data_IF_356255690636
#
_entry.id   IF_356255690636
#
_cell.length_a   1.000
_cell.length_b   1.000
_cell.length_c   1.000
_cell.angle_alpha   90.00
_cell.angle_beta   90.00
_cell.angle_gamma   90.00
#
_symmetry.space_group_name_H-M   'P 1'
#
loop_
_entity.id
_entity.type
_entity.pdbx_description
1 polymer ?
#
# COMPACT_ATOMS: atom_id res chain seq x y z
N UNK A 1 -5.75 21.66 90.89
CA UNK A 1 -4.36 21.60 89.90
C UNK A 1 -4.78 20.79 88.73
N UNK A 2 -4.86 21.75 87.42
CA UNK A 2 -5.65 21.03 86.81
C UNK A 2 -4.68 20.91 85.06
N UNK A 3 -5.30 20.03 84.67
CA UNK A 3 -4.52 18.91 83.52
C UNK A 3 -5.65 18.65 82.46
N UNK A 4 -5.46 19.72 81.70
CA UNK A 4 -6.24 19.79 80.35
C UNK A 4 -5.51 18.44 79.45
N UNK A 5 -6.65 18.19 79.11
CA UNK A 5 -6.72 16.94 77.70
C UNK A 5 -6.85 17.45 76.34
N UNK A 6 -6.35 17.85 75.94
CA UNK A 6 -6.43 18.56 74.04
C UNK A 6 -6.65 17.18 73.36
N UNK A 7 -8.16 16.81 72.85
CA UNK A 7 -8.19 15.85 71.52
C UNK A 7 -7.92 16.62 70.35
N UNK A 8 -6.68 16.25 69.58
CA UNK A 8 -6.33 16.13 67.95
C UNK A 8 -7.51 14.88 67.22
N UNK A 9 -8.02 15.94 66.44
CA UNK A 9 -8.60 15.33 65.67
C UNK A 9 -8.32 15.09 64.50
N UNK A 10 -7.39 13.88 64.05
CA UNK A 10 -7.19 13.46 62.48
C UNK A 10 -8.24 13.35 61.85
N UNK A 11 -8.27 14.32 60.92
CA UNK A 11 -9.03 14.35 59.23
C UNK A 11 -7.89 13.24 58.04
N UNK A 12 -8.66 12.01 58.01
CA UNK A 12 -8.77 11.64 57.41
C UNK A 12 -9.24 11.98 55.62
N UNK A 13 -8.12 12.73 55.16
CA UNK A 13 -8.31 13.04 53.70
C UNK A 13 -8.10 11.77 52.71
N UNK A 14 -9.98 10.88 52.45
CA UNK A 14 -9.37 9.99 50.98
C UNK A 14 -9.10 10.75 49.66
N UNK A 15 -7.92 10.67 49.26
CA UNK A 15 -7.92 10.89 47.63
C UNK A 15 -8.32 9.33 47.30
N UNK A 16 -9.39 9.80 45.99
CA UNK A 16 -10.15 8.64 45.17
C UNK A 16 -8.87 9.27 44.09
N UNK A 17 -8.04 8.70 43.58
CA UNK A 17 -7.45 8.55 42.48
C UNK A 17 -8.17 7.78 41.18
N UNK A 18 -8.87 8.75 40.18
CA UNK A 18 -9.65 8.04 39.15
C UNK A 18 -8.66 7.92 38.36
N UNK A 19 -8.43 6.58 37.68
CA UNK A 19 -7.66 5.82 37.06
C UNK A 19 -8.71 6.44 35.66
N UNK A 20 -8.15 7.33 35.03
CA UNK A 20 -8.91 7.60 33.51
C UNK A 20 -8.21 6.56 33.07
N UNK A 21 -8.63 5.49 33.17
CA UNK A 21 -8.36 4.65 31.50
C UNK A 21 -8.15 5.26 29.97
N UNK A 22 -7.45 5.48 29.56
CA UNK A 22 -6.91 5.84 28.06
C UNK A 22 -7.43 4.58 27.47
N UNK A 23 -8.66 4.58 27.03
CA UNK A 23 -8.58 3.27 25.59
C UNK A 23 -8.09 4.04 24.75
N UNK A 24 -6.70 3.58 24.39
CA UNK A 24 -5.82 3.93 22.85
C UNK A 24 -7.42 2.33 22.26
N UNK A 25 -7.76 2.99 21.62
CA UNK A 25 -8.60 2.69 20.40
C UNK A 25 -7.36 2.70 19.55
N UNK A 26 -6.54 1.61 19.02
CA UNK A 26 -5.80 1.55 17.69
C UNK A 26 -6.23 1.98 16.63
N UNK A 27 -6.23 3.04 16.58
CA UNK A 27 -6.28 3.64 14.78
C UNK A 27 -5.27 2.92 14.23
N UNK A 28 -6.19 2.20 13.00
CA UNK A 28 -5.57 1.41 12.34
C UNK A 28 -4.52 2.74 11.74
N UNK A 29 -3.81 3.37 11.78
CA UNK A 29 -3.26 4.20 11.01
C UNK A 29 -2.61 3.92 8.98
N UNK A 30 -3.68 3.80 8.67
CA UNK A 30 -3.88 4.03 7.24
C UNK A 30 -2.82 5.09 6.64
N UNK A 31 -1.22 4.43 6.32
CA UNK A 31 -0.41 5.39 6.09
C UNK A 31 -0.30 5.86 4.63
N UNK A 32 -0.43 6.84 4.00
CA UNK A 32 -0.97 7.69 2.65
C UNK A 32 0.79 8.41 2.23
N UNK A 33 1.39 7.91 1.47
CA UNK A 33 2.26 8.40 0.64
C UNK A 33 1.91 8.93 -0.77
N UNK A 34 2.61 9.60 -1.60
CA UNK A 34 2.53 10.13 -2.57
C UNK A 34 3.52 8.91 -3.55
N UNK A 35 3.34 9.13 -4.61
CA UNK A 35 4.44 8.37 -5.78
C UNK A 35 5.75 8.85 -5.62
N UNK A 36 6.47 7.66 -5.85
CA UNK A 36 8.01 8.10 -5.33
C UNK A 36 8.62 8.44 -4.25
N UNK A 37 7.64 8.23 -3.35
CA UNK A 37 7.80 7.93 -1.94
C UNK A 37 6.86 6.42 -1.34
N UNK A 38 8.29 5.56 -0.57
CA UNK A 38 8.40 4.22 -0.29
C UNK A 38 7.13 4.30 0.69
N UNK A 39 6.45 3.32 0.68
CA UNK A 39 5.24 2.89 1.61
C UNK A 39 5.59 1.73 2.26
N UNK A 40 5.95 2.01 3.67
CA UNK A 40 6.24 0.77 4.55
C UNK A 40 5.38 -0.13 5.18
N UNK A 41 5.07 -1.32 4.92
CA UNK A 41 3.92 -2.38 5.72
C UNK A 41 4.91 -3.73 5.75
N UNK A 42 4.95 -3.76 7.18
CA UNK A 42 5.84 -4.66 7.91
C UNK A 42 7.36 -4.46 7.46
N UNK A 43 7.82 -5.52 6.71
CA UNK A 43 9.11 -5.57 6.34
C UNK A 43 9.41 -5.57 4.83
N UNK A 44 7.94 -5.02 4.12
CA UNK A 44 8.26 -4.70 2.90
C UNK A 44 7.84 -3.11 2.34
N UNK A 45 9.00 -2.45 1.92
CA UNK A 45 8.89 -1.28 1.07
C UNK A 45 8.30 -0.98 -0.39
N UNK A 46 7.35 -0.69 -0.35
CA UNK A 46 6.77 -0.50 -1.90
C UNK A 46 6.63 0.98 -2.36
N UNK A 47 7.80 0.96 -3.68
CA UNK A 47 7.74 2.48 -4.49
C UNK A 47 7.66 2.35 -5.48
N UNK A 48 6.24 3.28 -5.45
CA UNK A 48 5.91 3.74 -7.07
C UNK A 48 6.72 4.51 -7.76
N UNK A 49 6.90 4.03 -9.10
CA UNK A 49 8.05 4.83 -10.06
C UNK A 49 7.47 5.44 -10.68
N UNK A 50 6.21 4.95 -11.61
CA UNK A 50 5.69 6.03 -13.01
C UNK A 50 4.20 4.82 -12.56
N UNK A 51 3.22 5.70 -12.77
CA UNK A 51 1.76 5.62 -13.34
C UNK A 51 1.20 6.22 -14.38
N UNK A 52 1.02 5.11 -15.41
CA UNK A 52 0.33 5.47 -16.70
C UNK A 52 -0.56 4.41 -17.30
N UNK A 53 -1.45 4.73 -18.24
CA UNK A 53 -1.99 4.19 -19.25
C UNK A 53 -1.41 3.74 -20.11
N UNK A 54 -1.43 2.73 -20.67
CA UNK A 54 -0.79 1.74 -21.90
C UNK A 54 -2.23 1.90 -22.72
N UNK A 55 -1.41 1.35 -23.84
CA UNK A 55 -2.06 2.09 -25.23
C UNK A 55 -1.56 0.34 -26.24
N UNK A 56 -2.58 -0.31 -26.41
CA UNK A 56 -2.30 -1.68 -27.40
C UNK A 56 -1.81 -1.00 -29.05
N UNK A 57 -1.93 -0.23 -29.02
CA UNK A 57 -1.82 0.43 -30.54
C UNK A 57 -0.22 0.78 -30.33
N UNK A 58 0.51 1.05 -29.34
CA UNK A 58 1.73 1.36 -28.93
C UNK A 58 2.53 0.45 -29.10
N UNK A 59 3.75 0.47 -29.92
CA UNK A 59 4.84 -0.72 -29.87
C UNK A 59 5.40 -1.18 -28.86
N UNK A 60 5.61 0.27 -28.08
CA UNK A 60 6.22 0.37 -26.77
C UNK A 60 5.78 -0.63 -25.77
N UNK A 61 4.03 -0.05 -25.63
CA UNK A 61 3.49 -0.81 -24.86
C UNK A 61 3.12 -2.09 -24.99
N UNK A 62 3.04 -2.85 -26.38
CA UNK A 62 2.69 -3.60 -26.47
C UNK A 62 3.38 -4.91 -25.90
N UNK A 63 4.76 -4.61 -25.22
CA UNK A 63 5.55 -5.68 -24.78
C UNK A 63 4.68 -6.09 -23.48
N UNK A 64 4.17 -4.76 -22.95
CA UNK A 64 3.96 -5.23 -21.56
C UNK A 64 2.32 -5.68 -21.61
N UNK A 65 1.59 -5.66 -22.44
CA UNK A 65 0.21 -6.58 -23.20
C UNK A 65 0.41 -7.56 -23.52
N UNK A 66 1.45 -8.31 -23.49
CA UNK A 66 1.38 -9.50 -24.50
C UNK A 66 0.93 -10.82 -24.10
N UNK A 67 -0.01 -10.75 -24.63
CA UNK A 67 -1.17 -12.13 -24.15
C UNK A 67 -2.62 -11.85 -23.72
N UNK A 68 -2.70 -9.96 -23.55
CA UNK A 68 -3.65 -9.91 -23.04
C UNK A 68 -4.62 -9.04 -24.20
N UNK A 69 -6.03 -9.28 -23.66
CA UNK A 69 -6.83 -8.56 -24.76
C UNK A 69 -6.86 -7.28 -24.90
N UNK A 70 -7.20 -6.21 -26.32
CA UNK A 70 -7.85 -5.27 -25.94
C UNK A 70 -8.90 -4.70 -25.11
N UNK A 71 -8.98 -3.67 -24.25
CA UNK A 71 -9.65 -3.14 -23.43
C UNK A 71 -11.35 -3.26 -24.02
N UNK A 72 -12.17 -3.53 -23.29
CA UNK A 72 -14.02 -3.32 -23.78
C UNK A 72 -13.69 -2.04 -24.09
N UNK A 73 -14.57 -1.43 -24.58
CA UNK A 73 -15.20 -0.25 -24.88
C UNK A 73 -15.29 0.27 -23.70
N UNK A 74 -14.87 1.84 -22.87
CA UNK A 74 -15.13 2.51 -22.55
C UNK A 74 -14.19 2.12 -21.12
N UNK A 75 -13.05 1.30 -21.03
CA UNK A 75 -12.15 0.97 -20.41
C UNK A 75 -10.81 1.27 -20.96
N UNK A 76 -9.86 1.41 -19.84
CA UNK A 76 -8.88 1.66 -19.82
C UNK A 76 -7.40 0.32 -19.59
N UNK A 77 -6.37 0.45 -19.93
CA UNK A 77 -5.13 0.15 -18.91
C UNK A 77 -4.77 0.81 -18.23
N UNK A 78 -4.59 1.05 -17.31
CA UNK A 78 -3.52 1.50 -16.00
C UNK A 78 -2.46 0.84 -15.70
N UNK A 79 -1.42 0.97 -16.18
CA UNK A 79 -0.02 0.10 -15.35
C UNK A 79 0.43 1.38 -14.23
N UNK A 80 0.99 0.70 -13.00
CA UNK A 80 1.69 1.12 -11.80
C UNK A 80 3.00 0.26 -12.13
N UNK A 81 4.20 1.13 -12.10
CA UNK A 81 5.39 0.64 -12.03
C UNK A 81 6.08 0.94 -10.96
N UNK A 82 6.49 0.14 -9.92
CA UNK A 82 7.10 -0.04 -8.93
C UNK A 82 8.29 -0.92 -8.82
N UNK A 83 9.24 -0.95 -7.13
CA UNK A 83 9.91 -1.31 -6.85
C UNK A 83 9.20 -2.15 -5.28
N UNK A 84 9.49 -3.33 -5.27
CA UNK A 84 9.32 -3.93 -3.76
C UNK A 84 10.63 -4.33 -3.12
N UNK A 85 10.66 -4.26 -1.99
CA UNK A 85 12.28 -4.18 -1.13
C UNK A 85 11.71 -5.15 0.11
N UNK A 86 12.04 -6.53 0.19
CA UNK A 86 11.76 -6.91 1.63
C UNK A 86 12.74 -6.71 2.43
N UNK A 87 13.19 -5.99 3.39
CA UNK A 87 14.09 -5.26 4.51
C UNK A 87 14.24 -5.77 5.66
N UNK A 88 13.02 -7.23 5.53
CA UNK A 88 13.53 -7.77 6.56
C UNK A 88 14.73 -9.31 6.02
N UNK A 89 15.30 -9.51 7.83
CA UNK A 89 16.07 -10.77 8.02
C UNK A 89 15.65 -12.18 7.56
N UNK A 90 14.29 -12.41 6.81
CA UNK A 90 13.51 -13.74 6.97
C UNK A 90 12.70 -13.42 5.33
N UNK A 91 12.40 -14.13 4.78
CA UNK A 91 11.90 -14.40 3.62
C UNK A 91 10.45 -14.38 4.04
N UNK A 92 9.71 -13.68 3.46
CA UNK A 92 8.53 -13.10 3.15
C UNK A 92 7.53 -12.91 2.27
N UNK A 93 6.15 -12.78 2.24
CA UNK A 93 5.35 -13.40 1.08
C UNK A 93 4.50 -11.99 0.28
N UNK A 94 4.71 -11.72 -0.88
CA UNK A 94 4.18 -10.21 -1.52
C UNK A 94 2.39 -10.34 -1.34
N UNK A 95 1.65 -9.37 -1.19
CA UNK A 95 0.11 -9.18 -1.11
C UNK A 95 -0.36 -10.02 -1.93
N UNK A 96 -1.90 -10.93 -1.45
CA UNK A 96 -2.24 -11.30 -2.47
C UNK A 96 -2.83 -10.56 -3.92
N UNK A 97 -3.98 -11.04 -4.73
CA UNK A 97 -4.45 -10.04 -5.77
C UNK A 97 -5.33 -9.24 -4.74
N UNK A 98 -6.49 -9.74 -4.15
CA UNK A 98 -7.27 -9.12 -3.75
C UNK A 98 -6.98 -8.40 -2.10
N UNK A 99 -5.40 -8.44 -2.07
CA UNK A 99 -4.95 -7.56 -0.71
C UNK A 99 -4.57 -5.89 -1.46
N UNK A 100 -4.51 -6.09 -3.02
CA UNK A 100 -4.25 -5.06 -3.42
C UNK A 100 -5.52 -3.92 -4.57
N UNK A 101 -5.40 -3.04 -4.61
CA UNK A 101 -6.51 -2.41 -5.40
C UNK A 101 -6.37 -1.02 -5.52
N UNK A 102 -6.86 -0.51 -6.78
CA UNK A 102 -6.62 1.31 -6.93
C UNK A 102 -8.20 1.42 -6.88
N UNK A 103 -8.13 2.93 -5.96
CA UNK A 103 -9.39 3.56 -5.90
C UNK A 103 -9.63 4.58 -6.26
N UNK A 104 -10.74 5.56 -6.82
CA UNK A 104 -11.11 6.43 -7.13
C UNK A 104 -11.43 7.52 -5.87
N UNK A 105 -11.62 8.95 -5.52
CA UNK A 105 -12.25 9.86 -4.57
C UNK A 105 -14.11 9.14 -4.99
N UNK A 106 -14.58 8.31 -5.40
CA UNK A 106 -16.00 8.04 -5.48
C UNK A 106 -16.14 6.81 -4.46
N UNK A 107 -14.70 6.09 -4.62
CA UNK A 107 -15.31 4.69 -3.96
C UNK A 107 -15.14 3.86 -4.95
N UNK A 108 -15.17 4.03 -6.06
CA UNK A 108 -14.78 3.46 -7.42
C UNK A 108 -13.80 2.07 -7.37
N UNK A 109 -13.52 1.10 -7.50
CA UNK A 109 -12.13 -0.15 -7.21
C UNK A 109 -11.96 -0.94 -8.11
N UNK A 110 -10.75 -0.96 -8.79
CA UNK A 110 -9.91 -2.03 -9.70
C UNK A 110 -9.30 -2.84 -8.81
N UNK A 111 -9.61 -3.83 -9.26
CA UNK A 111 -8.58 -5.41 -9.04
C UNK A 111 -7.59 -5.61 -9.86
N UNK A 112 -6.30 -6.07 -9.64
CA UNK A 112 -5.07 -6.22 -10.67
C UNK A 112 -5.44 -7.03 -11.70
N UNK A 113 -4.85 -7.06 -13.05
CA UNK A 113 -5.19 -8.12 -14.42
C UNK A 113 -4.14 -8.90 -13.50
N UNK A 114 -4.59 -10.60 -13.79
CA UNK A 114 -3.43 -11.54 -13.96
C UNK A 114 -3.16 -11.52 -15.24
N UNK A 115 -2.20 -11.39 -15.25
CA UNK A 115 -0.93 -11.79 -16.75
C UNK A 115 0.29 -12.15 -16.57
N UNK A 116 0.83 -12.82 -17.71
CA UNK A 116 2.09 -13.82 -17.75
C UNK A 116 3.36 -12.53 -17.99
N UNK A 117 2.79 -11.33 -18.34
CA UNK A 117 4.27 -10.39 -18.61
C UNK A 117 5.32 -11.08 -17.74
N UNK A 118 6.70 -10.98 -18.74
CA UNK A 118 7.74 -10.77 -18.08
C UNK A 118 8.46 -9.54 -17.28
N UNK A 119 7.53 -8.18 -17.13
CA UNK A 119 7.47 -7.10 -16.87
C UNK A 119 6.23 -6.87 -15.58
N UNK A 120 6.00 -8.16 -15.16
CA UNK A 120 4.56 -7.87 -13.85
C UNK A 120 5.34 -8.40 -13.06
N UNK A 121 4.76 -7.67 -11.51
CA UNK A 121 5.12 -7.88 -10.41
C UNK A 121 3.96 -9.34 -10.06
N UNK A 122 4.47 -10.68 -9.73
CA UNK A 122 3.86 -12.06 -9.55
C UNK A 122 3.79 -11.42 -7.96
N UNK A 123 2.24 -11.03 -7.67
CA UNK A 123 1.45 -11.02 -6.26
C UNK A 123 1.58 -12.62 -5.48
N UNK A 124 1.46 -12.60 -4.72
CA UNK A 124 1.39 -13.77 -3.55
C UNK A 124 2.74 -14.82 -3.75
N UNK A 125 3.77 -14.32 -4.59
CA UNK A 125 4.83 -14.28 -5.06
C UNK A 125 5.62 -14.74 -3.42
N UNK A 126 7.11 -15.48 -2.96
CA UNK A 126 8.00 -15.23 -1.96
C UNK A 126 8.97 -14.07 -2.46
N UNK A 127 9.21 -13.41 -1.60
CA UNK A 127 10.57 -12.46 -1.77
C UNK A 127 11.68 -12.69 -0.80
N UNK A 128 12.76 -12.62 -0.80
CA UNK A 128 14.19 -13.25 -0.03
C UNK A 128 14.12 -11.89 1.15
N UNK A 129 14.78 -12.69 2.10
CA UNK A 129 15.60 -11.55 2.95
C UNK A 129 16.34 -10.81 2.34
N UNK A 130 16.20 -9.00 2.37
CA UNK A 130 16.90 -8.77 1.63
C UNK A 130 17.25 -8.47 0.10
N UNK A 131 15.42 -9.31 -0.14
CA UNK A 131 15.73 -9.25 -1.77
C UNK A 131 15.12 -8.03 -2.35
N UNK A 132 14.91 -7.65 -3.34
CA UNK A 132 14.14 -6.70 -4.76
C UNK A 132 13.55 -7.58 -5.62
N UNK A 133 12.61 -6.65 -6.24
CA UNK A 133 11.88 -6.76 -7.19
C UNK A 133 11.78 -5.68 -8.26
N UNK A 134 11.45 -5.34 -9.32
CA UNK A 134 12.73 -6.24 -10.13
C UNK A 134 13.48 -6.37 -9.48
N UNK A 135 14.31 -8.23 -9.99
CA UNK A 135 16.08 -8.49 -9.72
C UNK A 135 16.28 -8.16 -10.72
N UNK A 136 17.70 -7.81 -10.60
CA UNK A 136 18.79 -6.76 -11.46
C UNK A 136 18.65 -7.51 -12.68
N UNK A 137 18.52 -8.68 -12.83
CA UNK A 137 18.79 -9.88 -14.04
C UNK A 137 17.37 -9.70 -14.79
N UNK A 138 15.86 -9.52 -14.51
CA UNK A 138 14.91 -9.71 -15.00
C UNK A 138 14.81 -8.48 -15.91
N UNK A 139 13.52 -8.76 -16.53
CA UNK A 139 13.13 -7.81 -17.77
C UNK A 139 12.61 -6.57 -17.33
N UNK A 140 12.43 -7.05 -16.53
CA UNK A 140 11.57 -5.41 -15.65
C UNK A 140 12.37 -4.53 -14.98
N UNK A 141 13.68 -5.12 -14.47
CA UNK A 141 14.91 -4.19 -14.05
C UNK A 141 15.47 -3.47 -15.35
N UNK A 142 15.31 -3.93 -16.51
CA UNK A 142 16.06 -3.59 -18.12
C UNK A 142 14.79 -2.87 -18.77
N UNK A 143 13.80 -2.49 -18.73
CA UNK A 143 12.83 -2.82 -19.91
C UNK A 143 12.89 -1.07 -19.86
N UNK A 144 12.14 -0.55 -20.63
CA UNK A 144 11.36 0.54 -21.78
C UNK A 144 11.22 1.71 -19.79
N UNK A 145 10.27 1.22 -19.04
CA UNK A 145 10.19 1.49 -17.82
C UNK A 145 10.50 0.33 -16.72
N UNK A 146 11.67 1.05 -15.93
CA UNK A 146 12.24 0.52 -14.41
C UNK A 146 11.15 -0.04 -13.68
N UNK A 147 11.36 -1.29 -13.08
CA UNK A 147 9.82 -1.07 -12.18
C UNK A 147 9.20 -2.54 -12.44
N UNK A 148 8.92 -4.08 -11.61
CA UNK A 148 7.63 -3.95 -12.09
C UNK A 148 6.17 -3.68 -11.86
N UNK A 149 5.82 -3.98 -13.35
CA UNK A 149 4.35 -4.02 -13.00
C UNK A 149 2.93 -4.05 -12.62
N UNK A 150 1.73 -3.47 -11.89
CA UNK A 150 0.52 -3.98 -11.69
C UNK A 150 -0.06 -3.31 -12.83
N UNK A 151 -1.10 -4.18 -13.43
CA UNK A 151 -2.24 -3.77 -14.20
C UNK A 151 -3.29 -3.72 -13.68
N UNK A 152 -4.32 -2.81 -13.97
CA UNK A 152 -5.47 -2.70 -13.82
C UNK A 152 -6.72 -2.06 -15.18
N UNK A 153 -7.39 -2.44 -15.21
CA UNK A 153 -8.75 -2.37 -15.97
C UNK A 153 -9.08 -1.25 -15.40
N UNK A 154 -9.78 -0.12 -15.78
CA UNK A 154 -10.28 1.23 -15.53
C UNK A 154 -11.24 1.77 -16.15
N UNK A 155 -12.06 2.60 -15.68
CA UNK A 155 -13.43 3.38 -16.86
C UNK A 155 -12.53 4.52 -17.61
N UNK A 156 -12.58 4.81 -18.55
CA UNK A 156 -12.46 5.72 -19.51
C UNK A 156 -12.68 6.81 -18.39
N UNK A 157 -11.66 8.05 -18.56
CA UNK A 157 -12.05 9.15 -17.81
C UNK A 157 -11.56 9.12 -16.28
N UNK A 158 -11.48 7.72 -15.54
CA UNK A 158 -11.38 7.94 -14.20
C UNK A 158 -10.42 8.71 -13.80
N UNK A 159 -9.47 9.41 -14.00
CA UNK A 159 -8.37 11.01 -14.15
C UNK A 159 -9.23 12.11 -14.01
N UNK A 160 -11.24 11.79 -14.00
CA UNK A 160 -12.04 12.98 -13.28
C UNK A 160 -12.14 12.63 -11.56
N UNK A 161 -11.89 11.62 -11.45
CA UNK A 161 -12.23 11.29 -10.37
C UNK A 161 -10.90 10.99 -9.80
N UNK A 162 -10.11 11.73 -9.51
CA UNK A 162 -8.67 12.10 -9.06
C UNK A 162 -8.61 12.40 -7.34
N UNK A 163 -7.79 12.04 -6.33
CA UNK A 163 -6.16 11.69 -6.51
C UNK A 163 -7.23 9.98 -7.08
N UNK A 164 -6.55 8.99 -7.21
CA UNK A 164 -6.45 7.68 -7.76
C UNK A 164 -5.57 7.29 -6.33
N UNK A 165 -5.87 6.08 -5.81
CA UNK A 165 -4.64 5.28 -4.59
C UNK A 165 -4.81 4.27 -5.18
N UNK A 166 -3.57 3.54 -4.83
CA UNK A 166 -2.63 2.14 -4.94
C UNK A 166 -3.21 1.92 -3.52
N UNK A 167 -4.22 1.06 -3.06
CA UNK A 167 -4.31 0.43 -1.93
C UNK A 167 -3.31 -0.96 -1.44
N UNK A 168 -2.75 -1.69 -0.35
CA UNK A 168 -1.77 -2.00 -0.73
C UNK A 168 -2.41 -2.68 1.08
N UNK A 169 -2.85 -3.88 1.15
CA UNK A 169 -2.93 -4.66 2.32
C UNK A 169 -1.71 -5.67 2.63
N UNK A 170 -0.83 -5.81 3.42
CA UNK A 170 0.20 -6.58 3.95
C UNK A 170 0.43 -7.41 5.01
N UNK A 171 0.56 -8.05 6.02
CA UNK A 171 0.68 -8.71 7.14
C UNK A 171 -0.10 -7.87 8.15
N UNK A 172 -1.32 -7.56 7.39
CA UNK A 172 -2.52 -7.20 8.73
C UNK A 172 -2.15 -5.62 8.45
N UNK A 173 -1.09 -4.86 8.27
CA UNK A 173 -1.04 -3.74 8.29
C UNK A 173 -1.85 -3.12 6.36
N UNK A 174 -2.26 -1.83 6.77
CA UNK A 174 -2.62 -1.02 5.22
C UNK A 174 -2.80 -0.04 4.65
N UNK A 175 -2.20 0.38 3.45
CA UNK A 175 -1.53 1.90 3.14
C UNK A 175 -2.52 2.18 2.00
N UNK A 176 -1.84 3.54 1.27
CA UNK A 176 -1.59 4.13 0.24
C UNK A 176 -1.02 4.69 -0.11
N UNK A 177 -1.23 4.88 -1.85
CA UNK A 177 -0.29 5.49 -2.43
C UNK A 177 -0.60 6.21 -3.59
N UNK A 178 -0.58 7.76 -3.34
CA UNK A 178 -1.66 8.38 -4.10
C UNK A 178 -0.57 8.45 -5.51
N UNK A 179 -1.50 8.08 -6.95
CA UNK A 179 -0.72 8.17 -7.92
C UNK A 179 -0.77 9.36 -9.01
N UNK A 180 0.09 9.73 -9.30
CA UNK A 180 0.52 10.84 -10.32
C UNK A 180 -0.22 10.76 -11.39
N UNK A 181 -1.25 11.25 -12.38
CA UNK A 181 -1.99 10.68 -13.46
C UNK A 181 -2.54 12.38 -13.89
#
# INVERSE_FOLDING_TARGET
MSTGAQRAVLAAAATAALALGVAACGEEHESTVVEGEPLELGELSFNVQLTRFLNPDDTEDSEYLEGLAVPPPGEDYLAVFMDVENEGDEATTLPSDGEVEVEDTTGAKAEPVETDSLFALQLGEPIPAGGEIPTADSAAASGPVQGSFLLFLVPEGVTENRPLELKIRSHGEEGAIELDL
#
